data_IF_851884370460
#
_entry.id   IF_851884370460
#
_cell.length_a   1.000
_cell.length_b   1.000
_cell.length_c   1.000
_cell.angle_alpha   90.00
_cell.angle_beta   90.00
_cell.angle_gamma   90.00
#
_symmetry.space_group_name_H-M   'P 1'
#
loop_
_entity.id
_entity.type
_entity.pdbx_description
1 polymer ?
#
# COMPACT_ATOMS: atom_id res chain seq x y z
N UNK A 1 19.84 -7.30 19.22
CA UNK A 1 20.05 -8.40 17.78
C UNK A 1 18.79 -9.11 17.68
N UNK A 2 18.57 -9.63 18.86
CA UNK A 2 17.49 -10.36 18.54
C UNK A 2 16.03 -10.09 18.47
N UNK A 3 15.72 -8.70 18.60
CA UNK A 3 14.52 -8.03 17.74
C UNK A 3 14.51 -7.67 16.64
N UNK A 4 15.41 -7.82 16.37
CA UNK A 4 16.04 -7.54 14.64
C UNK A 4 15.56 -9.03 13.58
N UNK A 5 16.11 -10.17 14.58
CA UNK A 5 16.08 -11.65 13.96
C UNK A 5 14.69 -11.96 14.07
N UNK A 6 13.47 -11.55 14.98
CA UNK A 6 12.28 -12.01 15.58
C UNK A 6 11.62 -11.06 13.85
N UNK A 7 11.87 -9.77 13.84
CA UNK A 7 11.06 -9.18 12.87
C UNK A 7 11.06 -9.40 11.15
N UNK A 8 12.54 -10.11 11.42
CA UNK A 8 13.47 -10.90 9.86
C UNK A 8 12.33 -12.17 9.73
N UNK A 9 11.97 -12.96 11.01
CA UNK A 9 11.57 -14.43 10.61
C UNK A 9 9.62 -13.87 10.69
N UNK A 10 9.29 -12.67 11.53
CA UNK A 10 7.54 -12.60 11.18
C UNK A 10 7.76 -11.83 9.92
N UNK A 11 8.64 -11.16 9.00
CA UNK A 11 8.72 -10.33 7.71
C UNK A 11 8.48 -12.10 6.66
N UNK A 12 9.25 -12.70 7.01
CA UNK A 12 8.80 -14.21 6.14
C UNK A 12 7.29 -14.32 5.68
N UNK A 13 6.78 -14.79 6.66
CA UNK A 13 5.54 -15.18 6.88
C UNK A 13 4.27 -14.67 7.13
N UNK A 14 4.49 -13.02 6.70
CA UNK A 14 3.42 -12.20 7.30
C UNK A 14 3.16 -11.48 5.96
N UNK A 15 1.88 -11.23 5.41
CA UNK A 15 1.15 -10.76 4.15
C UNK A 15 1.72 -8.72 4.60
N UNK A 16 2.12 -8.79 5.45
CA UNK A 16 2.46 -6.69 5.80
C UNK A 16 3.83 -6.59 5.55
N UNK A 17 4.21 -7.17 4.49
CA UNK A 17 5.85 -7.27 4.22
C UNK A 17 6.23 -5.37 4.16
N UNK A 18 5.74 -4.79 3.57
CA UNK A 18 5.91 -3.31 3.09
C UNK A 18 6.14 -2.66 4.89
N UNK A 19 4.93 -2.95 6.14
CA UNK A 19 5.22 -2.24 7.29
C UNK A 19 6.07 -2.87 7.99
N UNK A 20 6.51 -4.03 7.65
CA UNK A 20 8.06 -4.76 8.30
C UNK A 20 9.04 -4.69 7.87
N UNK A 21 9.22 -4.51 6.71
CA UNK A 21 10.31 -3.64 6.24
C UNK A 21 10.44 -2.29 6.14
N UNK A 22 9.74 -1.62 7.02
CA UNK A 22 9.99 -0.20 7.09
C UNK A 22 10.26 -0.03 8.70
N UNK A 23 9.22 -1.12 9.43
CA UNK A 23 9.99 -1.30 10.90
C UNK A 23 11.31 -1.89 11.21
N UNK A 24 12.17 -2.54 10.02
CA UNK A 24 13.27 -3.00 10.06
C UNK A 24 13.93 -1.44 10.04
N UNK A 25 13.65 -1.19 8.49
CA UNK A 25 14.85 0.02 8.37
C UNK A 25 14.48 0.86 9.13
N UNK A 26 13.69 1.11 10.27
CA UNK A 26 13.59 2.39 11.42
C UNK A 26 14.76 1.40 12.79
N UNK A 27 14.93 0.52 12.59
CA UNK A 27 15.38 -0.42 13.94
C UNK A 27 16.60 0.00 13.44
N UNK A 28 17.24 -0.26 11.78
CA UNK A 28 18.60 -0.06 11.38
C UNK A 28 19.09 1.51 11.78
N UNK A 29 18.18 2.78 11.34
CA UNK A 29 18.26 4.32 11.65
C UNK A 29 18.73 4.17 12.88
N UNK A 30 17.94 3.30 13.92
CA UNK A 30 17.58 3.96 15.36
C UNK A 30 18.48 3.11 16.20
N UNK A 31 19.02 1.76 15.87
CA UNK A 31 20.03 1.09 16.95
C UNK A 31 21.05 0.21 16.56
N UNK A 32 21.62 0.64 15.11
CA UNK A 32 22.60 -0.18 14.71
C UNK A 32 23.39 0.61 14.28
N UNK A 33 24.49 0.17 13.92
CA UNK A 33 26.05 0.71 13.59
C UNK A 33 26.52 -0.63 12.86
N UNK A 34 27.48 -0.06 11.99
CA UNK A 34 28.50 -0.74 11.03
C UNK A 34 29.44 -0.97 11.20
N UNK A 35 30.37 -1.72 11.60
CA UNK A 35 31.82 -1.66 12.80
C UNK A 35 32.72 -2.06 11.05
N UNK A 36 33.19 -1.29 10.65
CA UNK A 36 33.70 -1.59 9.21
C UNK A 36 35.21 -1.70 9.75
N UNK A 37 35.62 -1.42 10.69
CA UNK A 37 36.92 -1.55 10.93
C UNK A 37 37.44 -1.58 12.53
N UNK A 38 38.64 -1.80 13.25
CA UNK A 38 38.71 -1.46 14.62
C UNK A 38 38.68 -0.07 14.45
N UNK A 39 37.64 1.00 15.32
CA UNK A 39 37.30 2.26 15.71
C UNK A 39 36.92 2.86 13.91
N UNK A 40 36.13 2.02 13.68
CA UNK A 40 35.63 3.00 12.40
C UNK A 40 34.02 2.42 12.42
N UNK A 41 33.30 2.85 12.73
CA UNK A 41 32.13 2.88 12.77
C UNK A 41 30.82 4.50 11.89
N UNK A 42 30.30 3.03 11.01
CA UNK A 42 29.18 3.22 9.74
C UNK A 42 27.47 3.85 10.62
N UNK A 43 27.47 4.81 11.01
CA UNK A 43 25.55 4.77 11.26
C UNK A 43 24.83 5.11 9.99
N UNK A 44 23.55 4.79 9.53
CA UNK A 44 23.03 5.00 8.50
C UNK A 44 22.29 5.87 8.63
N UNK A 45 22.30 6.76 7.84
CA UNK A 45 21.20 8.07 7.76
C UNK A 45 20.19 7.66 7.00
N UNK A 46 20.17 7.07 5.45
CA UNK A 46 19.26 6.58 4.63
C UNK A 46 19.51 5.52 3.75
N UNK A 47 18.41 4.09 4.21
CA UNK A 47 19.03 3.48 3.81
C UNK A 47 17.62 2.97 2.75
N UNK A 48 17.59 2.24 1.64
CA UNK A 48 16.32 1.39 1.40
C UNK A 48 16.76 -0.06 0.74
N UNK A 49 15.27 -0.72 1.53
CA UNK A 49 14.87 -2.37 1.66
C UNK A 49 15.05 -2.67 -0.07
N UNK A 50 15.52 -4.08 -0.28
CA UNK A 50 15.21 -4.89 -1.15
C UNK A 50 15.29 -6.07 -0.77
N UNK A 51 13.29 -6.65 -1.51
CA UNK A 51 13.54 -7.90 -0.64
C UNK A 51 12.37 -8.72 -1.83
N UNK A 52 12.91 -10.45 -1.55
CA UNK A 52 12.90 -10.67 -2.88
C UNK A 52 12.60 -12.29 -2.15
N UNK A 53 11.30 -13.00 -1.40
CA UNK A 53 11.21 -14.31 -1.38
C UNK A 53 11.03 -14.91 -2.48
N UNK A 54 10.91 -15.24 -3.47
CA UNK A 54 10.76 -15.85 -4.58
C UNK A 54 9.43 -16.41 -5.15
N UNK A 55 8.20 -15.71 -3.94
CA UNK A 55 6.77 -16.19 -3.80
C UNK A 55 5.58 -15.12 -4.03
N UNK A 56 5.57 -14.71 -2.45
CA UNK A 56 4.77 -13.63 -2.31
C UNK A 56 5.32 -11.90 -2.35
N UNK A 57 6.40 -11.99 -2.54
CA UNK A 57 6.72 -10.50 -2.78
C UNK A 57 8.16 -10.66 -3.65
N UNK A 58 8.12 -10.52 -5.03
CA UNK A 58 9.32 -11.13 -6.55
C UNK A 58 9.55 -9.66 -6.22
N UNK A 59 10.57 -8.93 -5.92
CA UNK A 59 11.22 -7.67 -6.30
C UNK A 59 12.21 -7.67 -7.04
N UNK A 60 11.80 -7.73 -8.61
CA UNK A 60 12.98 -7.87 -9.51
C UNK A 60 13.89 -6.80 -9.28
N UNK A 61 14.01 -5.72 -8.66
CA UNK A 61 14.96 -4.61 -8.50
C UNK A 61 15.83 -5.29 -7.90
N UNK A 62 16.27 -6.40 -6.60
CA UNK A 62 16.92 -6.83 -6.15
C UNK A 62 18.00 -7.48 -7.21
N UNK A 63 18.96 -7.14 -6.54
CA UNK A 63 20.45 -7.86 -6.97
C UNK A 63 20.66 -9.33 -7.09
N UNK A 64 19.93 -10.09 -5.94
CA UNK A 64 19.88 -11.47 -5.86
C UNK A 64 21.15 -12.08 -6.47
N UNK A 65 22.44 -11.36 -5.93
CA UNK A 65 23.54 -12.34 -6.24
C UNK A 65 23.96 -13.37 -4.95
N UNK A 66 24.76 -13.99 -5.55
CA UNK A 66 25.27 -15.19 -4.80
C UNK A 66 25.47 -14.74 -3.36
N UNK A 67 26.53 -13.92 -3.19
CA UNK A 67 26.84 -12.88 -2.25
C UNK A 67 25.63 -12.45 -1.26
N UNK A 68 24.47 -12.73 -1.85
CA UNK A 68 23.77 -12.12 -0.61
C UNK A 68 22.61 -13.09 -0.23
N UNK A 69 22.62 -14.44 -0.52
CA UNK A 69 22.15 -15.62 0.49
C UNK A 69 22.63 -15.53 1.35
N UNK A 70 21.81 -15.96 2.75
CA UNK A 70 22.48 -16.59 3.74
C UNK A 70 24.03 -15.66 4.23
N UNK A 71 23.66 -14.60 4.13
CA UNK A 71 24.57 -13.75 4.93
C UNK A 71 24.27 -12.71 5.64
N UNK A 72 23.71 -12.61 6.73
CA UNK A 72 23.39 -12.10 7.80
C UNK A 72 24.08 -11.25 8.36
N UNK A 73 24.23 -9.50 8.46
CA UNK A 73 24.63 -8.90 9.07
C UNK A 73 26.27 -8.64 8.23
N UNK A 74 26.64 -9.16 7.34
CA UNK A 74 27.52 -9.16 6.26
C UNK A 74 27.66 -7.78 5.27
N UNK A 75 28.32 -7.58 4.84
CA UNK A 75 28.32 -6.32 3.35
C UNK A 75 28.26 -7.37 2.21
N UNK A 76 27.84 -6.47 1.03
CA UNK A 76 27.58 -6.53 -0.08
C UNK A 76 28.18 -5.84 -1.00
N UNK A 77 29.22 -5.56 -1.87
CA UNK A 77 29.52 -4.46 -2.84
C UNK A 77 28.62 -4.81 -4.14
N UNK A 78 28.23 -3.96 -4.78
CA UNK A 78 27.51 -4.23 -6.63
C UNK A 78 28.16 -4.14 -7.48
N UNK A 79 28.23 -5.22 -7.79
CA UNK A 79 29.39 -6.01 -9.39
C UNK A 79 28.41 -4.96 -10.43
N UNK A 80 29.62 -5.13 -11.14
CA UNK A 80 29.28 -4.90 -12.77
C UNK A 80 28.78 -6.09 -13.51
N UNK A 81 26.98 -5.87 -13.63
CA UNK A 81 26.41 -7.02 -14.15
C UNK A 81 26.51 -8.43 -13.29
N UNK A 82 26.75 -9.19 -14.36
CA UNK A 82 26.85 -10.87 -13.55
C UNK A 82 28.23 -11.12 -13.09
N UNK A 83 29.07 -9.87 -12.90
CA UNK A 83 30.80 -10.11 -12.79
C UNK A 83 31.14 -10.53 -11.36
N UNK A 84 31.97 -10.95 -11.01
CA UNK A 84 32.25 -10.75 -9.59
C UNK A 84 33.14 -9.68 -9.24
N UNK A 85 33.12 -8.73 -10.32
CA UNK A 85 34.12 -7.71 -10.50
C UNK A 85 33.15 -6.07 -9.19
N UNK A 86 33.73 -5.71 -8.47
CA UNK A 86 32.86 -4.28 -7.99
C UNK A 86 32.70 -3.26 -9.04
N UNK A 87 31.41 -2.64 -8.79
CA UNK A 87 31.15 -1.83 -9.23
C UNK A 87 32.09 -0.07 -9.08
N UNK A 88 33.11 -0.15 -8.88
CA UNK A 88 33.65 1.13 -7.93
C UNK A 88 33.42 2.28 -8.79
N UNK A 89 32.21 2.82 -9.89
CA UNK A 89 32.35 4.07 -10.49
C UNK A 89 30.46 4.46 -10.09
N UNK A 90 30.05 3.40 -9.68
CA UNK A 90 28.30 3.78 -9.59
C UNK A 90 27.56 2.61 -8.65
N UNK A 91 28.44 1.77 -8.16
CA UNK A 91 28.00 0.83 -7.21
C UNK A 91 27.80 1.28 -5.71
N UNK A 92 26.81 0.78 -4.80
CA UNK A 92 26.46 0.94 -3.40
C UNK A 92 26.65 -0.13 -2.97
N UNK A 93 26.65 -0.17 -2.26
CA UNK A 93 26.95 -0.98 -0.35
C UNK A 93 25.45 -1.58 0.33
N UNK A 94 25.58 -2.96 -0.04
CA UNK A 94 24.29 -3.32 0.98
C UNK A 94 24.82 -4.03 2.26
N UNK A 95 23.92 -4.04 3.21
CA UNK A 95 23.65 -4.80 4.48
C UNK A 95 22.84 -6.39 4.04
N UNK A 96 23.44 -7.45 3.88
CA UNK A 96 22.72 -8.47 4.06
C UNK A 96 21.91 -8.88 5.13
N UNK A 97 20.80 -8.90 4.62
CA UNK A 97 19.44 -9.79 6.24
C UNK A 97 19.20 -11.13 5.62
N UNK A 98 19.65 -11.59 5.02
CA UNK A 98 19.36 -13.00 3.94
C UNK A 98 19.55 -13.71 5.14
N UNK A 99 18.88 -15.07 5.92
CA UNK A 99 19.39 -15.72 6.64
C UNK A 99 18.65 -17.08 6.56
N UNK A 100 18.32 -17.38 4.90
CA UNK A 100 18.50 -18.72 3.91
C UNK A 100 18.95 -18.57 2.92
N UNK A 101 19.09 -19.49 2.08
CA UNK A 101 19.41 -19.54 0.75
C UNK A 101 17.82 -19.92 0.17
N UNK A 102 17.24 -18.97 -1.27
CA UNK A 102 16.38 -18.55 -2.21
C UNK A 102 15.94 -17.59 -1.41
N UNK A 103 16.50 -16.67 -0.59
CA UNK A 103 15.72 -15.61 0.07
C UNK A 103 16.82 -14.53 -0.68
N UNK A 104 16.59 -13.56 -1.16
CA UNK A 104 17.20 -11.94 -1.55
C UNK A 104 16.78 -10.87 -0.24
N UNK A 105 17.60 -10.70 0.62
CA UNK A 105 17.12 -9.32 2.08
C UNK A 105 18.29 -8.82 1.92
N UNK A 106 18.23 -7.69 1.11
CA UNK A 106 19.32 -6.55 1.27
C UNK A 106 19.01 -5.40 1.93
N UNK A 107 19.74 -4.70 2.30
CA UNK A 107 19.44 -2.80 2.96
C UNK A 107 20.45 -1.96 1.62
N UNK A 108 20.28 -1.08 1.06
CA UNK A 108 20.87 -0.10 0.13
C UNK A 108 21.42 0.74 1.43
N UNK A 109 22.69 1.00 1.23
CA UNK A 109 23.07 2.35 2.39
C UNK A 109 23.03 2.92 1.68
N UNK A 110 22.44 3.81 1.11
CA UNK A 110 22.59 4.99 0.77
C UNK A 110 23.20 6.70 1.54
N UNK A 111 23.09 7.26 2.50
CA UNK A 111 23.59 7.87 3.31
C UNK A 111 23.89 7.60 4.57
N UNK A 112 25.45 8.11 5.33
CA UNK A 112 25.29 7.08 6.45
C UNK A 112 26.50 8.42 6.79
N UNK A 113 26.77 8.57 8.34
CA UNK A 113 28.16 9.39 9.16
C UNK A 113 29.04 8.27 9.58
N UNK A 114 29.86 8.16 8.69
CA UNK A 114 31.38 7.37 8.93
C UNK A 114 32.19 8.23 10.56
N UNK A 115 32.62 7.99 10.93
CA UNK A 115 32.89 8.74 12.43
C UNK A 115 32.04 10.10 12.54
N UNK A 116 32.63 11.17 12.12
CA UNK A 116 32.09 12.24 12.41
C UNK A 116 32.31 13.01 10.88
N UNK A 117 32.12 12.64 9.96
CA UNK A 117 31.71 12.73 8.25
C UNK A 117 30.47 12.16 7.78
N UNK A 118 29.78 13.01 7.32
CA UNK A 118 28.51 12.88 6.45
C UNK A 118 28.86 12.37 5.13
N UNK A 119 28.33 11.18 4.58
CA UNK A 119 28.37 10.98 3.25
C UNK A 119 26.48 10.87 2.67
N UNK A 120 26.87 11.30 1.76
CA UNK A 120 25.54 11.40 0.89
C UNK A 120 25.89 10.81 -0.23
N UNK A 121 24.73 9.74 -0.41
CA UNK A 121 24.40 9.05 -1.84
C UNK A 121 25.67 7.37 -2.09
N UNK A 122 24.49 6.51 -2.12
CA UNK A 122 25.11 5.18 -2.20
C UNK A 122 26.73 4.85 -2.96
N UNK A 123 27.36 5.37 -4.30
CA UNK A 123 28.27 5.51 -4.30
C UNK A 123 29.42 6.26 -3.24
N UNK A 124 29.06 6.84 -3.16
CA UNK A 124 30.17 7.89 -2.34
C UNK A 124 30.42 7.05 -0.84
N UNK A 125 29.13 6.12 -0.27
CA UNK A 125 29.54 5.71 0.96
C UNK A 125 30.33 4.54 0.57
N UNK A 126 29.71 3.59 -0.40
CA UNK A 126 30.85 2.43 -0.66
C UNK A 126 32.10 2.59 -0.96
N UNK A 127 32.60 4.24 -1.74
CA UNK A 127 33.79 4.81 -2.09
C UNK A 127 34.99 4.81 -0.58
N UNK A 128 34.19 5.75 0.25
CA UNK A 128 34.73 5.72 1.84
C UNK A 128 34.62 4.32 2.07
N UNK A 129 33.88 3.86 2.32
CA UNK A 129 34.16 2.12 3.45
C UNK A 129 35.50 1.33 2.45
N UNK A 130 35.24 1.44 1.42
CA UNK A 130 36.34 0.96 0.57
C UNK A 130 37.93 1.51 0.56
N UNK A 131 37.74 2.90 1.02
CA UNK A 131 39.19 3.21 0.93
C UNK A 131 39.39 3.87 2.47
N UNK A 132 39.11 2.95 3.21
CA UNK A 132 39.33 2.82 4.73
C UNK A 132 40.56 2.05 4.90
N UNK A 133 41.52 2.14 5.96
CA UNK A 133 42.90 1.73 6.01
C UNK A 133 42.61 0.16 4.53
N UNK A 134 43.86 -0.47 4.23
CA UNK A 134 43.46 -1.17 3.42
C UNK A 134 43.20 -2.46 3.76
N UNK A 135 41.71 -2.60 4.02
CA UNK A 135 40.89 -3.86 3.75
C UNK A 135 40.65 -3.68 2.53
N UNK A 136 41.41 -5.48 2.55
CA UNK A 136 40.67 -6.18 1.00
C UNK A 136 39.09 -6.41 1.18
N UNK A 137 38.05 -5.86 0.06
CA UNK A 137 36.75 -5.82 0.12
C UNK A 137 36.30 -7.18 0.19
N UNK A 138 36.90 -8.64 0.28
CA UNK A 138 36.62 -9.47 0.16
C UNK A 138 36.55 -10.03 1.84
N UNK A 139 37.57 -9.40 2.42
CA UNK A 139 37.31 -9.03 3.84
C UNK A 139 36.53 -8.66 4.52
N UNK A 140 35.69 -7.19 4.23
CA UNK A 140 34.53 -7.16 4.69
C UNK A 140 33.42 -7.41 4.20
N UNK A 141 33.25 -8.31 2.96
CA UNK A 141 32.38 -8.72 2.91
C UNK A 141 32.30 -10.07 3.65
N UNK A 142 33.09 -10.92 3.88
CA UNK A 142 33.18 -12.05 4.71
C UNK A 142 32.87 -12.02 6.46
N UNK A 143 32.82 -10.49 6.92
CA UNK A 143 33.10 -10.45 8.03
C UNK A 143 31.85 -10.28 8.62
N UNK A 144 30.98 -10.57 9.68
CA UNK A 144 29.92 -9.55 10.18
C UNK A 144 30.39 -8.18 11.00
N UNK A 145 29.59 -7.14 10.23
CA UNK A 145 29.57 -5.53 10.38
C UNK A 145 28.54 -5.20 11.35
N UNK A 146 27.29 -5.91 11.41
CA UNK A 146 26.03 -5.13 12.30
C UNK A 146 26.24 -5.16 13.73
N UNK A 147 26.21 -4.11 14.26
CA UNK A 147 25.99 -4.63 15.97
C UNK A 147 25.24 -3.26 16.16
N UNK A 148 25.07 -3.24 17.39
CA UNK A 148 24.02 -2.84 18.44
C UNK A 148 24.75 -1.66 18.53
N UNK A 149 24.42 0.14 18.45
CA UNK A 149 25.02 1.04 18.94
C UNK A 149 24.89 0.95 20.24
N UNK A 150 25.76 1.63 20.75
CA UNK A 150 25.85 1.84 22.55
C UNK A 150 24.38 2.65 23.10
N UNK A 151 24.20 2.66 23.56
CA UNK A 151 23.44 3.66 24.54
C UNK A 151 24.14 4.78 24.62
N UNK A 152 23.18 5.89 24.02
CA UNK A 152 23.87 7.66 24.03
C UNK A 152 24.93 7.54 22.84
N UNK A 153 25.58 6.60 22.18
CA UNK A 153 26.32 7.55 20.55
C UNK A 153 25.59 7.21 19.87
N UNK A 154 24.49 7.29 19.49
CA UNK A 154 23.71 7.85 18.65
C UNK A 154 21.82 7.88 18.79
N UNK A 155 21.19 9.05 18.86
CA UNK A 155 20.00 9.26 18.56
C UNK A 155 19.51 9.60 17.23
N UNK A 156 19.25 8.85 16.80
CA UNK A 156 17.91 9.24 15.41
C UNK A 156 17.18 10.26 16.07
N UNK A 157 16.54 11.36 14.96
CA UNK A 157 15.63 11.85 14.85
C UNK A 157 14.09 11.47 14.67
N UNK A 158 13.35 11.79 14.27
CA UNK A 158 11.93 11.25 13.31
C UNK A 158 12.85 10.49 12.30
N UNK A 159 11.71 9.26 11.88
CA UNK A 159 12.50 8.65 10.61
C UNK A 159 11.27 8.66 10.03
N UNK A 160 11.32 8.65 8.68
CA UNK A 160 10.65 9.19 7.58
C UNK A 160 10.60 8.42 6.48
N UNK A 161 9.65 7.65 5.65
CA UNK A 161 9.71 6.26 5.09
C UNK A 161 8.82 7.12 3.62
N UNK A 162 9.62 6.85 2.23
CA UNK A 162 8.81 7.50 1.43
C UNK A 162 9.51 5.89 -0.26
N UNK A 163 9.31 6.72 -1.03
CA UNK A 163 9.57 5.97 -2.45
C UNK A 163 10.97 5.77 -2.61
N UNK A 164 11.42 4.51 -3.18
CA UNK A 164 13.15 4.05 -3.70
C UNK A 164 13.23 4.99 -4.77
N UNK A 165 14.75 5.70 -4.70
CA UNK A 165 15.30 6.35 -5.62
C UNK A 165 15.41 5.82 -6.92
N UNK A 166 15.32 5.71 -8.04
CA UNK A 166 15.36 4.95 -9.07
C UNK A 166 15.45 3.86 -9.00
N UNK A 167 14.60 2.86 -8.49
CA UNK A 167 14.41 1.52 -8.38
C UNK A 167 14.95 1.16 -10.07
N UNK A 168 15.52 0.40 -10.16
CA UNK A 168 15.69 -0.72 -11.79
C UNK A 168 14.50 -0.85 -12.66
N UNK A 169 14.61 -0.15 -14.11
CA UNK A 169 13.35 -0.32 -15.32
C UNK A 169 12.36 -1.76 -14.47
N UNK A 170 12.90 -2.78 -14.19
CA UNK A 170 12.20 -4.19 -13.75
C UNK A 170 11.26 -3.95 -12.75
N UNK A 171 11.78 -3.00 -11.96
CA UNK A 171 11.15 -3.33 -10.46
C UNK A 171 9.45 -3.06 -10.26
N UNK A 172 8.65 -2.68 -11.22
CA UNK A 172 7.41 -3.02 -11.86
C UNK A 172 6.48 -2.24 -10.88
N UNK A 173 5.81 -3.07 -9.95
CA UNK A 173 4.38 -2.28 -8.93
C UNK A 173 5.30 -1.98 -7.88
N UNK A 174 7.04 -2.92 -7.25
CA UNK A 174 7.47 -2.53 -6.24
C UNK A 174 8.08 -0.93 -6.17
N UNK A 175 8.38 -0.48 -7.21
CA UNK A 175 9.13 0.64 -7.70
C UNK A 175 8.14 2.31 -6.53
N UNK A 176 6.92 1.79 -6.47
CA UNK A 176 5.61 3.00 -5.23
C UNK A 176 6.10 2.68 -4.26
N UNK A 177 6.32 1.38 -3.91
CA UNK A 177 6.41 1.11 -2.28
C UNK A 177 7.33 2.01 -1.64
N UNK A 178 7.08 2.27 -0.41
CA UNK A 178 8.19 3.43 0.49
C UNK A 178 8.50 2.37 1.41
N UNK A 179 9.76 1.93 0.48
CA UNK A 179 11.07 1.04 0.86
C UNK A 179 11.99 1.75 1.32
N UNK A 180 12.24 3.06 1.27
CA UNK A 180 13.19 4.30 1.52
C UNK A 180 12.95 4.59 3.01
N UNK A 181 13.85 4.65 3.59
CA UNK A 181 14.10 5.40 4.97
C UNK A 181 15.33 6.01 5.35
N UNK A 182 14.69 7.35 5.85
CA UNK A 182 15.80 8.10 6.52
C UNK A 182 15.59 9.38 7.71
N UNK A 183 16.64 9.57 8.46
CA UNK A 183 16.41 10.58 9.80
C UNK A 183 17.23 11.67 9.07
N UNK A 184 17.18 12.84 10.17
CA UNK A 184 17.96 13.90 10.41
C UNK A 184 17.35 14.49 8.90
N UNK A 185 16.07 14.60 8.14
CA UNK A 185 15.83 15.40 6.73
C UNK A 185 15.79 16.97 7.32
N UNK A 186 16.11 17.35 8.36
CA UNK A 186 16.27 18.82 8.78
C UNK A 186 17.98 19.06 8.71
N UNK A 187 18.46 18.19 8.88
CA UNK A 187 20.38 18.36 8.94
C UNK A 187 21.16 18.25 7.62
N UNK A 188 20.27 16.96 6.85
CA UNK A 188 20.92 17.27 6.05
C UNK A 188 20.55 17.03 4.60
N UNK A 189 21.15 17.33 3.40
CA UNK A 189 20.61 17.61 1.78
C UNK A 189 20.31 16.20 1.43
N UNK A 190 19.24 15.28 1.59
CA UNK A 190 18.97 14.20 1.02
C UNK A 190 18.23 14.56 -0.42
N UNK A 191 18.54 13.78 -1.39
CA UNK A 191 17.94 13.86 -2.56
C UNK A 191 15.93 13.46 -2.58
N UNK A 192 15.30 14.35 -3.03
CA UNK A 192 13.71 14.39 -2.90
C UNK A 192 13.55 13.90 -1.57
N UNK A 193 13.81 14.84 -0.79
CA UNK A 193 13.31 14.55 0.75
C UNK A 193 12.14 15.23 0.83
N UNK A 194 11.36 16.45 0.26
CA UNK A 194 9.88 16.25 0.41
C UNK A 194 9.32 15.19 -0.15
N UNK A 195 9.54 14.71 -0.95
CA UNK A 195 8.90 13.74 -1.55
C UNK A 195 8.59 12.31 -0.17
N UNK A 196 9.81 11.96 0.07
CA UNK A 196 9.56 11.17 1.49
C UNK A 196 8.60 11.62 2.53
N UNK A 197 8.64 13.25 2.77
CA UNK A 197 8.30 14.09 3.78
C UNK A 197 6.56 13.64 3.71
N UNK A 198 6.23 14.23 2.26
CA UNK A 198 4.99 13.84 1.79
C UNK A 198 4.75 12.69 1.76
N UNK A 199 5.38 11.63 1.46
CA UNK A 199 4.82 10.24 1.19
C UNK A 199 4.58 9.67 3.09
N UNK A 200 5.44 10.25 3.77
CA UNK A 200 5.40 10.13 5.20
C UNK A 200 3.62 10.66 5.72
N UNK A 201 3.62 11.58 5.59
CA UNK A 201 2.54 12.48 5.73
C UNK A 201 1.30 11.61 5.37
N UNK A 202 1.46 11.28 4.28
CA UNK A 202 0.42 10.25 3.12
C UNK A 202 0.36 9.15 4.24
N UNK A 203 0.82 8.70 4.74
CA UNK A 203 0.77 7.39 5.60
C UNK A 203 0.29 7.49 6.95
N UNK A 204 0.35 9.04 7.96
CA UNK A 204 -0.63 9.02 9.00
C UNK A 204 -1.60 8.57 8.76
N UNK A 205 -2.39 8.09 10.07
CA UNK A 205 -3.87 8.03 10.02
C UNK A 205 -4.21 9.18 10.42
N UNK A 206 -4.15 10.38 11.24
CA UNK A 206 -4.16 11.31 11.83
C UNK A 206 -2.58 12.12 11.99
N UNK A 207 -3.22 13.25 12.14
CA UNK A 207 -2.14 14.62 13.16
C UNK A 207 -2.74 15.28 13.75
N UNK A 208 -2.39 15.60 15.12
CA UNK A 208 -3.17 16.17 16.20
C UNK A 208 -2.14 17.28 16.42
N UNK A 209 -1.52 17.98 15.58
CA UNK A 209 -0.49 19.29 16.48
C UNK A 209 -1.38 20.55 15.94
N UNK A 210 -1.62 21.51 16.79
CA UNK A 210 -1.58 22.81 15.79
C UNK A 210 -1.55 23.34 15.04
N UNK A 211 -0.31 23.92 14.51
CA UNK A 211 0.57 24.73 13.63
C UNK A 211 1.21 23.69 12.38
N UNK A 212 0.89 23.03 11.54
CA UNK A 212 1.14 22.25 10.41
C UNK A 212 3.01 23.02 9.53
N UNK A 213 2.87 24.54 10.04
CA UNK A 213 4.10 25.00 8.47
C UNK A 213 4.75 25.06 10.03
N UNK A 214 4.90 25.36 11.54
CA UNK A 214 5.91 24.96 12.18
C UNK A 214 6.50 23.28 12.03
N UNK A 215 5.58 22.22 12.16
CA UNK A 215 5.76 21.03 12.46
C UNK A 215 6.56 20.24 11.36
N UNK A 216 6.00 21.16 10.29
CA UNK A 216 7.12 21.25 8.38
C UNK A 216 8.43 21.64 8.62
N UNK A 217 8.56 22.92 9.30
CA UNK A 217 9.94 23.44 9.58
C UNK A 217 10.93 23.08 10.40
N UNK A 218 10.20 22.15 11.54
CA UNK A 218 10.99 21.32 12.57
C UNK A 218 11.28 19.89 11.52
N UNK A 219 10.85 19.20 11.04
CA UNK A 219 10.85 18.18 10.51
C UNK A 219 12.18 18.79 9.04
N UNK A 220 12.16 19.26 8.32
CA UNK A 220 12.59 19.64 7.27
C UNK A 220 13.58 20.61 7.27
N UNK A 221 13.57 21.66 8.33
CA UNK A 221 14.35 23.34 8.19
C UNK A 221 14.13 24.45 7.60
N UNK A 222 13.08 23.97 6.90
CA UNK A 222 12.25 25.33 6.12
C UNK A 222 11.09 25.05 5.92
N UNK A 223 10.37 25.95 5.91
CA UNK A 223 8.81 26.06 5.48
C UNK A 223 8.62 25.42 4.53
N UNK A 224 7.62 25.06 3.81
CA UNK A 224 7.00 24.37 2.50
C UNK A 224 4.91 24.05 2.51
N UNK A 225 4.64 25.45 1.86
CA UNK A 225 3.34 25.13 2.27
C UNK A 225 2.57 24.26 1.63
N UNK A 226 3.22 23.56 0.49
CA UNK A 226 2.50 22.35 0.00
C UNK A 226 2.06 21.29 0.81
N UNK A 227 3.11 21.36 1.79
CA UNK A 227 3.61 20.04 2.81
C UNK A 227 2.46 20.58 4.02
N UNK A 228 2.59 22.02 4.54
CA UNK A 228 1.56 21.75 5.60
C UNK A 228 0.28 21.91 5.23
N UNK A 229 -0.22 22.23 3.82
CA UNK A 229 -1.45 22.10 3.57
C UNK A 229 -1.54 20.85 3.30
N UNK A 230 -0.55 19.41 3.51
CA UNK A 230 -1.41 18.50 3.32
C UNK A 230 -1.54 17.81 4.74
N UNK A 231 -0.13 18.12 5.61
CA UNK A 231 -0.64 18.27 6.93
C UNK A 231 -1.79 18.24 7.95
N UNK A 232 -2.08 19.61 7.05
CA UNK A 232 -3.36 20.35 7.43
C UNK A 232 -5.06 19.81 7.52
N UNK A 233 -4.82 19.16 6.06
CA UNK A 233 -5.92 18.38 5.70
C UNK A 233 -6.18 16.95 5.87
N UNK A 234 -5.02 16.18 6.55
CA UNK A 234 -5.04 15.26 7.77
C UNK A 234 -5.81 15.72 8.84
N UNK A 235 -5.28 17.05 9.64
CA UNK A 235 -6.51 17.57 10.91
C UNK A 235 -7.82 17.66 10.66
N UNK A 236 -8.51 17.74 9.24
CA UNK A 236 -9.58 18.10 9.22
C UNK A 236 -10.36 16.83 8.58
N UNK A 237 -9.42 15.41 8.37
CA UNK A 237 -9.91 14.45 7.88
C UNK A 237 -10.74 13.49 8.99
N UNK A 238 -11.94 13.81 8.43
CA UNK A 238 -12.78 12.30 9.53
C UNK A 238 -11.91 11.29 9.27
N UNK A 239 -11.54 10.77 10.53
CA UNK A 239 -10.92 9.24 10.18
C UNK A 239 -11.84 7.74 9.95
N UNK A 240 -12.20 8.10 8.55
CA UNK A 240 -13.25 6.76 7.49
C UNK A 240 -12.11 5.68 7.86
N UNK A 241 -12.36 4.91 8.37
CA UNK A 241 -11.86 3.71 8.73
C UNK A 241 -12.40 2.93 7.27
N UNK A 242 -11.60 2.97 6.64
CA UNK A 242 -12.31 1.55 5.69
C UNK A 242 -11.63 0.32 6.47
N UNK A 243 -12.66 -0.48 6.53
CA UNK A 243 -12.60 -2.03 7.33
C UNK A 243 -11.77 -2.89 6.81
N UNK A 244 -10.66 -3.64 7.18
CA UNK A 244 -9.88 -4.95 6.10
C UNK A 244 -10.59 -6.18 6.51
N UNK A 245 -10.56 -6.79 5.58
CA UNK A 245 -10.68 -8.36 5.39
C UNK A 245 -9.49 -8.77 4.92
N UNK A 246 -8.89 -9.66 5.96
CA UNK A 246 -8.01 -10.77 5.11
C UNK A 246 -8.36 -12.03 6.23
N UNK A 247 -7.40 -12.91 6.35
CA UNK A 247 -7.33 -14.72 6.53
C UNK A 247 -7.51 -14.11 8.55
N UNK A 248 -6.49 -12.92 8.82
CA UNK A 248 -6.24 -12.79 10.18
C UNK A 248 -7.59 -12.02 10.32
N UNK A 249 -8.20 -11.13 10.02
CA UNK A 249 -9.42 -9.90 10.26
C UNK A 249 -10.51 -10.67 9.58
N UNK A 250 -11.38 -11.24 10.67
CA UNK A 250 -12.48 -11.86 9.67
C UNK A 250 -13.55 -10.38 9.14
N UNK A 251 -14.59 -10.69 8.92
CA UNK A 251 -15.43 -9.62 8.33
C UNK A 251 -16.28 -9.30 9.75
N UNK A 252 -15.79 -8.08 10.07
CA UNK A 252 -17.02 -7.29 11.00
C UNK A 252 -18.33 -7.12 10.88
N UNK A 253 -19.21 -7.31 11.98
CA UNK A 253 -20.67 -7.24 11.35
C UNK A 253 -20.89 -5.55 10.47
N UNK A 254 -21.42 -5.61 9.42
CA UNK A 254 -22.07 -4.32 8.86
C UNK A 254 -23.03 -4.30 9.51
N UNK A 255 -23.41 -2.41 9.48
CA UNK A 255 -24.51 -2.02 10.05
C UNK A 255 -25.80 -2.58 9.37
N UNK A 256 -25.77 -3.12 8.59
CA UNK A 256 -26.80 -3.44 7.58
C UNK A 256 -26.70 -4.88 7.22
N UNK A 257 -27.93 -5.70 7.41
CA UNK A 257 -27.84 -7.39 6.83
C UNK A 257 -27.47 -7.83 5.68
N UNK A 258 -28.06 -6.57 4.31
CA UNK A 258 -27.56 -6.99 3.11
C UNK A 258 -26.34 -6.56 2.69
N UNK A 259 -25.70 -5.84 3.51
CA UNK A 259 -24.19 -5.72 3.24
C UNK A 259 -22.90 -6.76 4.32
N UNK A 260 -23.62 -7.19 5.27
CA UNK A 260 -23.11 -8.39 5.80
C UNK A 260 -23.40 -9.05 4.99
N UNK A 261 -24.40 -9.64 4.71
CA UNK A 261 -24.66 -10.93 3.49
C UNK A 261 -23.76 -10.60 2.50
N UNK A 262 -23.21 -9.50 1.77
CA UNK A 262 -22.95 -9.60 0.40
C UNK A 262 -21.17 -9.64 0.61
N UNK A 263 -20.74 -8.94 2.03
CA UNK A 263 -19.47 -8.94 2.30
C UNK A 263 -19.21 -10.35 2.64
N UNK A 264 -19.80 -11.31 3.09
CA UNK A 264 -19.48 -13.16 3.47
C UNK A 264 -19.61 -13.59 2.49
N UNK A 265 -20.26 -13.42 1.58
CA UNK A 265 -20.40 -14.19 0.38
C UNK A 265 -19.25 -13.61 -0.93
N UNK A 266 -18.41 -12.63 -0.49
CA UNK A 266 -17.05 -12.12 -1.52
C UNK A 266 -16.12 -12.81 -0.59
N UNK A 267 -16.49 -12.62 0.91
CA UNK A 267 -15.14 -13.57 1.19
C UNK A 267 -14.77 -14.93 0.88
N UNK A 268 -16.24 -15.85 0.78
CA UNK A 268 -16.07 -17.31 0.14
C UNK A 268 -15.71 -17.49 -1.33
N UNK A 269 -15.73 -16.22 -2.07
CA UNK A 269 -14.82 -16.70 -3.37
C UNK A 269 -13.46 -15.80 -3.77
N UNK A 270 -12.68 -15.47 -2.19
CA UNK A 270 -11.68 -14.68 -2.86
C UNK A 270 -10.43 -15.94 -2.99
N UNK A 271 -10.68 -17.01 -2.78
CA UNK A 271 -9.51 -17.65 -3.24
C UNK A 271 -9.72 -18.07 -4.29
N UNK A 272 -10.55 -18.17 -5.28
CA UNK A 272 -10.68 -17.99 -6.56
C UNK A 272 -10.53 -17.04 -7.35
N UNK A 273 -10.79 -16.19 -6.43
CA UNK A 273 -10.67 -14.61 -7.07
C UNK A 273 -9.13 -14.22 -7.15
N UNK A 274 -8.76 -14.53 -6.68
CA UNK A 274 -6.79 -14.19 -6.33
C UNK A 274 -6.07 -14.93 -7.20
N UNK A 275 -6.50 -16.65 -7.22
CA UNK A 275 -6.08 -17.39 -8.58
C UNK A 275 -6.18 -16.90 -9.72
N UNK A 276 -7.05 -16.47 -9.96
CA UNK A 276 -7.32 -15.69 -11.41
C UNK A 276 -6.69 -14.37 -11.98
N UNK A 277 -6.17 -14.18 -12.61
CA UNK A 277 -5.71 -12.70 -13.39
C UNK A 277 -6.20 -11.86 -14.45
N UNK A 278 -7.22 -12.97 -15.07
CA UNK A 278 -8.41 -12.11 -15.85
C UNK A 278 -9.53 -11.80 -15.11
N UNK A 279 -9.35 -10.32 -15.45
CA UNK A 279 -10.39 -9.31 -15.04
C UNK A 279 -11.58 -9.76 -15.48
N UNK A 280 -11.69 -10.26 -16.68
CA UNK A 280 -13.48 -10.93 -17.16
C UNK A 280 -13.99 -12.10 -16.24
N UNK A 281 -13.02 -12.68 -15.92
CA UNK A 281 -13.42 -13.99 -14.98
C UNK A 281 -13.72 -13.60 -13.48
N UNK A 282 -12.89 -12.65 -13.14
CA UNK A 282 -13.07 -11.93 -12.19
C UNK A 282 -14.20 -11.03 -12.01
N UNK A 283 -14.95 -10.78 -12.88
CA UNK A 283 -15.71 -9.47 -12.97
C UNK A 283 -17.31 -10.92 -12.69
N UNK A 284 -17.28 -12.06 -13.35
CA UNK A 284 -17.90 -12.82 -13.88
C UNK A 284 -18.06 -13.63 -12.28
N UNK A 285 -17.14 -13.96 -11.58
CA UNK A 285 -17.03 -14.32 -10.47
C UNK A 285 -18.00 -13.86 -9.16
N UNK A 286 -17.68 -12.57 -9.07
CA UNK A 286 -18.48 -11.73 -8.16
C UNK A 286 -19.97 -11.61 -8.52
N UNK A 287 -20.13 -11.60 -9.87
CA UNK A 287 -21.40 -11.38 -10.78
C UNK A 287 -22.61 -12.77 -10.00
N UNK A 288 -21.73 -14.14 -10.10
CA UNK A 288 -22.42 -15.35 -9.87
C UNK A 288 -22.41 -15.37 -8.41
N UNK A 289 -21.38 -14.79 -7.66
CA UNK A 289 -21.62 -14.71 -6.12
C UNK A 289 -22.92 -14.38 -5.56
N UNK A 290 -23.01 -12.72 -6.21
CA UNK A 290 -24.13 -11.40 -5.78
C UNK A 290 -25.44 -12.35 -6.38
N UNK A 291 -25.55 -13.15 -7.90
CA UNK A 291 -26.43 -14.26 -8.26
C UNK A 291 -27.48 -14.98 -7.46
N UNK A 292 -26.18 -15.76 -6.87
CA UNK A 292 -26.27 -17.22 -6.02
C UNK A 292 -27.50 -16.01 -4.24
N UNK A 293 -26.63 -15.17 -4.16
CA UNK A 293 -26.95 -14.22 -2.90
C UNK A 293 -28.45 -13.66 -2.91
N UNK A 294 -28.67 -13.46 -4.26
CA UNK A 294 -30.31 -12.36 -4.65
C UNK A 294 -31.03 -13.62 -4.31
N UNK A 295 -30.88 -14.86 -5.26
CA UNK A 295 -31.61 -15.97 -5.65
C UNK A 295 -31.98 -16.81 -4.08
N UNK A 296 -31.17 -16.49 -3.09
CA UNK A 296 -30.87 -17.19 -1.64
C UNK A 296 -32.20 -15.91 -1.10
N UNK A 297 -32.36 -14.85 -1.48
CA UNK A 297 -33.89 -14.16 -1.07
C UNK A 297 -34.60 -13.68 -1.86
N UNK A 298 -35.03 -14.30 -3.20
CA UNK A 298 -36.76 -14.51 -3.68
C UNK A 298 -35.80 -13.49 -4.89
N UNK A 299 -35.18 -12.44 -4.74
CA UNK A 299 -34.27 -11.13 -5.77
C UNK A 299 -34.14 -11.77 -7.30
N UNK A 300 -34.98 -11.38 -8.38
CA UNK A 300 -34.34 -11.82 -10.24
C UNK A 300 -33.47 -10.69 -9.97
N UNK A 301 -32.17 -10.96 -10.61
CA UNK A 301 -30.85 -10.44 -11.20
C UNK A 301 -30.96 -10.09 -12.80
N UNK A 302 -30.26 -8.96 -13.10
CA UNK A 302 -30.06 -8.70 -14.40
C UNK A 302 -28.27 -8.36 -14.29
N UNK A 303 -27.89 -8.92 -15.13
CA UNK A 303 -26.58 -9.18 -15.52
C UNK A 303 -25.79 -9.57 -17.13
N UNK A 304 -25.07 -8.87 -17.36
CA UNK A 304 -24.37 -9.36 -18.54
C UNK A 304 -23.31 -10.41 -17.87
N UNK A 305 -23.01 -11.66 -19.16
CA UNK A 305 -21.74 -12.47 -18.83
C UNK A 305 -22.16 -13.67 -17.51
N UNK A 306 -22.96 -13.98 -17.29
CA UNK A 306 -23.45 -14.83 -17.01
C UNK A 306 -24.67 -15.84 -17.88
N UNK A 307 -23.74 -17.26 -17.97
CA UNK A 307 -24.91 -18.28 -18.72
C UNK A 307 -25.20 -18.99 -17.50
N UNK A 308 -26.79 -18.22 -16.74
CA UNK A 308 -27.77 -19.00 -16.52
C UNK A 308 -28.46 -19.76 -16.76
N UNK A 309 -29.31 -21.15 -16.65
CA UNK A 309 -31.01 -21.45 -17.44
C UNK A 309 -31.61 -20.70 -17.17
N UNK A 310 -31.46 -19.47 -15.73
CA UNK A 310 -32.94 -19.03 -15.63
C UNK A 310 -32.76 -17.19 -15.63
N UNK A 311 -31.53 -16.83 -15.88
CA UNK A 311 -31.34 -15.89 -16.80
C UNK A 311 -32.01 -15.36 -17.51
N UNK A 312 -32.94 -14.38 -17.87
CA UNK A 312 -33.74 -13.87 -19.80
C UNK A 312 -31.63 -13.20 -20.36
N UNK A 313 -31.87 -13.58 -21.33
CA UNK A 313 -30.59 -13.07 -22.19
C UNK A 313 -31.10 -12.02 -22.69
N UNK A 314 -31.56 -10.68 -21.65
CA UNK A 314 -31.42 -9.54 -21.97
C UNK A 314 -29.95 -8.90 -21.40
N UNK A 315 -30.12 -7.70 -22.27
CA UNK A 315 -28.55 -7.08 -23.08
C UNK A 315 -28.63 -6.33 -21.00
N UNK A 316 -27.77 -6.05 -20.44
CA UNK A 316 -27.23 -5.09 -19.88
C UNK A 316 -27.78 -3.99 -19.83
N UNK A 317 -28.59 -4.00 -18.71
CA UNK A 317 -29.31 -2.64 -18.25
C UNK A 317 -28.59 -1.38 -18.41
N UNK A 318 -27.83 -1.10 -18.11
CA UNK A 318 -27.09 0.12 -17.66
C UNK A 318 -26.08 -0.22 -16.60
N UNK A 319 -25.88 -1.29 -15.33
CA UNK A 319 -25.50 -1.03 -15.08
C UNK A 319 -24.52 -2.85 -14.71
N UNK A 320 -23.40 -2.92 -14.30
CA UNK A 320 -22.45 -4.43 -14.48
C UNK A 320 -23.39 -5.65 -13.70
N UNK A 321 -24.52 -5.07 -12.75
CA UNK A 321 -25.02 -6.00 -11.93
C UNK A 321 -26.58 -5.11 -11.19
N UNK A 322 -27.66 -6.08 -11.06
CA UNK A 322 -28.68 -5.66 -10.11
C UNK A 322 -29.46 -6.76 -9.80
N UNK A 323 -29.81 -6.87 -8.34
CA UNK A 323 -31.14 -7.20 -8.14
C UNK A 323 -32.23 -6.31 -8.41
N UNK A 324 -33.44 -6.91 -8.66
CA UNK A 324 -34.75 -6.44 -8.58
C UNK A 324 -35.73 -7.44 -8.53
N UNK A 325 -37.16 -7.02 -7.93
CA UNK A 325 -38.60 -7.78 -7.92
C UNK A 325 -38.92 -6.84 -8.98
N UNK A 326 -40.63 -7.94 -9.34
CA UNK A 326 -41.23 -7.39 -10.75
C UNK A 326 -42.58 -8.10 -9.80
N UNK A 327 -43.66 -6.93 -10.79
CA UNK A 327 -45.20 -7.52 -10.23
C UNK A 327 -45.44 -8.89 -10.91
N UNK A 328 -46.26 -9.25 -10.83
CA UNK A 328 -46.49 -10.92 -10.50
C UNK A 328 -47.23 -11.31 -11.95
N UNK A 329 -47.76 -10.18 -12.22
CA UNK A 329 -48.79 -10.20 -13.53
C UNK A 329 -48.04 -9.47 -14.54
N UNK A 330 -47.22 -8.55 -14.34
CA UNK A 330 -46.30 -7.93 -15.71
C UNK A 330 -44.89 -8.29 -15.42
N UNK A 331 -44.34 -8.93 -15.95
CA UNK A 331 -43.24 -8.83 -16.15
C UNK A 331 -41.73 -7.98 -16.18
N UNK A 332 -42.29 -6.62 -17.02
CA UNK A 332 -41.75 -5.46 -17.47
C UNK A 332 -42.34 -4.80 -15.96
N UNK A 333 -42.65 -4.71 -15.16
CA UNK A 333 -42.83 -3.89 -13.96
C UNK A 333 -42.17 -4.17 -12.98
N UNK A 334 -41.01 -3.43 -12.79
CA UNK A 334 -39.98 -3.52 -11.60
C UNK A 334 -40.55 -2.56 -10.67
N UNK A 335 -40.88 -3.37 -9.54
CA UNK A 335 -41.44 -3.35 -8.45
C UNK A 335 -40.45 -2.67 -7.04
N UNK A 336 -39.12 -3.36 -7.43
CA UNK A 336 -37.73 -2.50 -6.52
C UNK A 336 -36.61 -3.16 -7.22
N UNK A 337 -35.51 -1.97 -6.85
CA UNK A 337 -34.34 -2.62 -6.86
C UNK A 337 -33.34 -2.44 -5.60
N UNK A 338 -33.50 -3.98 -5.01
CA UNK A 338 -32.39 -4.04 -3.72
C UNK A 338 -31.41 -3.70 -3.91
N UNK A 339 -30.48 -4.03 -5.13
CA UNK A 339 -28.85 -3.82 -5.49
C UNK A 339 -28.91 -3.05 -6.71
N UNK A 340 -28.08 -2.55 -6.78
CA UNK A 340 -26.85 -2.06 -8.12
C UNK A 340 -25.40 -2.18 -7.59
N UNK A 341 -24.92 -3.06 -8.54
CA UNK A 341 -23.11 -2.48 -8.90
C UNK A 341 -22.80 -2.36 -9.68
N UNK A 342 -21.01 -1.82 -9.48
CA UNK A 342 -20.46 -1.21 -10.47
C UNK A 342 -19.07 -2.66 -10.57
N UNK A 343 -18.44 -2.49 -11.02
CA UNK A 343 -16.91 -3.22 -11.09
C UNK A 343 -16.49 -2.44 -11.79
N UNK A 344 -15.58 -1.71 -11.20
CA UNK A 344 -13.69 -1.12 -11.87
C UNK A 344 -13.09 -1.63 -11.44
N UNK A 345 -12.05 -2.10 -12.86
CA UNK A 345 -10.99 -3.11 -12.53
C UNK A 345 -9.48 -1.98 -12.58
N UNK A 346 -10.22 -0.12 -13.62
CA UNK A 346 -9.31 0.06 -14.12
C UNK A 346 -8.99 1.08 -13.28
N UNK A 347 -7.84 1.72 -12.72
CA UNK A 347 -7.92 3.22 -12.37
C UNK A 347 -8.59 4.10 -13.30
N UNK A 348 -7.97 4.15 -14.34
CA UNK A 348 -8.11 5.71 -15.56
C UNK A 348 -8.90 4.69 -16.67
N UNK A 349 -9.87 5.71 -17.05
CA UNK A 349 -10.47 5.47 -18.34
C UNK A 349 -10.52 4.93 -19.45
N UNK A 350 -8.92 6.16 -19.53
CA UNK A 350 -7.62 6.08 -20.63
C UNK A 350 -6.62 6.22 -20.49
N UNK A 351 -5.66 5.50 -21.07
CA UNK A 351 -4.37 5.51 -20.65
C UNK A 351 -3.93 6.80 -19.84
N UNK A 352 -3.88 8.40 -20.59
CA UNK A 352 -3.73 9.13 -20.49
C UNK A 352 -4.80 10.74 -19.84
N UNK A 353 -5.79 9.75 -19.33
CA UNK A 353 -6.83 10.54 -18.72
C UNK A 353 -5.56 11.74 -17.37
N UNK A 354 -5.11 12.88 -17.45
CA UNK A 354 -5.28 13.56 -15.99
C UNK A 354 -5.53 13.31 -14.70
N UNK A 355 -6.66 12.99 -15.02
CA UNK A 355 -7.38 12.92 -13.66
C UNK A 355 -7.26 11.50 -13.22
N UNK A 356 -6.82 11.88 -11.92
CA UNK A 356 -7.07 10.43 -11.18
C UNK A 356 -7.99 9.51 -10.42
N UNK A 357 -7.87 8.60 -11.01
CA UNK A 357 -9.23 7.70 -10.65
C UNK A 357 -10.29 7.37 -11.96
N UNK A 358 -10.08 8.15 -13.09
CA UNK A 358 -11.47 8.45 -13.80
C UNK A 358 -12.10 7.18 -14.16
N UNK A 359 -11.41 5.87 -14.52
CA UNK A 359 -12.37 5.02 -14.78
C UNK A 359 -13.55 4.71 -13.06
N UNK A 360 -12.74 4.54 -12.04
CA UNK A 360 -13.73 4.13 -11.03
C UNK A 360 -14.57 5.39 -10.85
N UNK A 361 -14.33 7.02 -11.13
CA UNK A 361 -15.15 7.81 -10.67
C UNK A 361 -16.38 8.02 -11.76
N UNK A 362 -15.75 7.58 -12.91
CA UNK A 362 -17.24 7.55 -13.97
C UNK A 362 -18.11 6.66 -13.88
N UNK A 363 -17.46 4.85 -13.40
CA UNK A 363 -19.08 4.00 -13.13
C UNK A 363 -19.34 4.31 -11.85
N UNK A 364 -19.04 5.28 -10.80
CA UNK A 364 -19.49 5.52 -9.30
C UNK A 364 -20.49 6.71 -9.57
N UNK A 365 -20.23 7.59 -10.85
CA UNK A 365 -21.43 8.65 -11.18
C UNK A 365 -22.99 7.80 -11.84
N UNK A 366 -22.62 6.48 -12.44
CA UNK A 366 -23.61 5.75 -12.65
C UNK A 366 -24.82 5.14 -11.52
N UNK A 367 -23.58 5.38 -10.22
CA UNK A 367 -24.35 4.51 -8.81
C UNK A 367 -25.13 5.58 -8.25
N UNK A 368 -24.37 6.89 -8.43
CA UNK A 368 -25.15 8.45 -7.95
C UNK A 368 -26.51 8.57 -8.56
N UNK A 369 -26.29 8.63 -9.88
CA UNK A 369 -28.26 8.42 -10.60
C UNK A 369 -29.31 7.28 -10.77
N UNK A 370 -28.89 5.92 -9.76
CA UNK A 370 -29.81 5.03 -9.68
C UNK A 370 -30.05 5.29 -8.51
N UNK A 371 -31.75 4.72 -8.81
CA UNK A 371 -32.44 4.46 -7.72
C UNK A 371 -32.49 2.47 -7.06
N UNK A 372 -31.77 2.58 -6.09
CA UNK A 372 -31.83 1.30 -5.50
C UNK A 372 -31.92 1.43 -4.03
N UNK A 373 -32.04 0.39 -3.42
CA UNK A 373 -31.51 0.25 -1.71
C UNK A 373 -30.51 0.18 -1.41
N UNK A 374 -29.67 -0.75 -1.94
CA UNK A 374 -28.00 -0.17 -2.18
C UNK A 374 -27.43 -0.14 -3.13
N UNK A 375 -26.00 0.74 -3.06
CA UNK A 375 -25.46 1.06 -4.36
C UNK A 375 -23.76 0.00 -3.70
N UNK A 376 -23.48 -0.70 -4.63
CA UNK A 376 -22.51 -1.34 -4.25
C UNK A 376 -21.43 -0.90 -5.65
N UNK A 377 -20.18 -0.77 -4.68
CA UNK A 377 -19.28 -0.34 -6.00
C UNK A 377 -18.08 -1.14 -5.69
N UNK A 378 -17.37 -2.39 -6.37
CA UNK A 378 -16.59 -2.78 -6.48
C UNK A 378 -15.04 -2.39 -7.31
N UNK A 379 -13.50 -2.28 -6.55
CA UNK A 379 -13.10 -1.90 -7.16
C UNK A 379 -11.35 -2.73 -6.50
N UNK A 380 -10.73 -2.60 -7.40
CA UNK A 380 -9.51 -3.00 -7.45
C UNK A 380 -8.53 -1.77 -6.69
N UNK A 381 -7.73 -2.26 -5.62
CA UNK A 381 -7.22 -1.27 -4.75
C UNK A 381 -5.66 -1.76 -5.19
N UNK A 382 -4.88 -0.88 -6.00
CA UNK A 382 -3.61 -1.12 -6.27
C UNK A 382 -2.45 -0.52 -5.39
N UNK A 383 -1.31 -0.54 -5.61
CA UNK A 383 -0.37 -0.23 -4.46
C UNK A 383 -0.40 1.85 -4.24
N UNK A 384 -0.47 1.94 -5.61
CA UNK A 384 -0.49 3.21 -5.93
C UNK A 384 -1.93 4.58 -5.47
N UNK A 385 -3.24 3.34 -5.03
CA UNK A 385 -4.19 3.92 -4.64
C UNK A 385 -4.40 4.22 -3.50
N UNK A 386 -4.61 5.37 -3.00
CA UNK A 386 -5.07 6.32 -1.65
C UNK A 386 -6.61 5.88 -1.35
N UNK A 387 -7.16 4.73 -0.71
CA UNK A 387 -8.33 4.82 -0.30
C UNK A 387 -9.31 6.37 0.40
N UNK A 388 -8.22 7.13 0.66
CA UNK A 388 -8.67 7.48 1.42
C UNK A 388 -9.10 9.24 0.37
N UNK A 389 -8.36 9.13 -1.02
CA UNK A 389 -8.89 10.18 -1.71
C UNK A 389 -9.87 9.26 -2.48
N UNK A 390 -9.92 8.22 -2.40
CA UNK A 390 -10.91 7.70 -3.43
C UNK A 390 -12.37 8.39 -2.14
N UNK A 391 -12.41 8.14 -1.17
CA UNK A 391 -13.20 7.93 -0.11
C UNK A 391 -13.83 9.70 0.14
N UNK A 392 -12.62 10.58 -0.08
CA UNK A 392 -13.25 11.94 -0.01
C UNK A 392 -14.16 12.06 -1.47
N UNK A 393 -13.73 11.63 -2.62
CA UNK A 393 -14.14 11.93 -3.54
C UNK A 393 -15.36 11.41 -3.39
N UNK A 394 -15.75 10.05 -2.82
CA UNK A 394 -17.11 9.69 -2.84
C UNK A 394 -18.05 10.20 -1.58
N UNK A 395 -17.51 10.76 -0.90
CA UNK A 395 -17.94 11.14 0.74
C UNK A 395 -19.04 12.51 -0.22
N UNK A 396 -17.60 13.12 -0.80
CA UNK A 396 -18.31 14.69 -1.96
C UNK A 396 -18.94 14.48 -2.46
N UNK A 397 -19.72 13.33 -3.52
CA UNK A 397 -20.03 12.87 -4.18
C UNK A 397 -21.32 12.69 -4.25
N UNK A 398 -21.10 11.95 -2.72
CA UNK A 398 -22.73 11.61 -2.21
C UNK A 398 -23.29 12.65 -1.94
N UNK A 399 -23.05 13.44 -1.00
CA UNK A 399 -23.48 14.98 -0.04
C UNK A 399 -23.81 15.97 -1.54
N UNK A 400 -22.93 16.12 -2.28
CA UNK A 400 -23.53 16.83 -3.27
C UNK A 400 -24.47 17.07 -4.26
N UNK A 401 -24.72 15.32 -4.24
CA UNK A 401 -25.59 15.20 -5.63
C UNK A 401 -27.21 15.37 -4.94
N UNK A 402 -27.80 16.41 -4.68
CA UNK A 402 -28.87 16.86 -4.87
C UNK A 402 -30.18 15.90 -5.01
N UNK A 403 -30.10 15.36 -6.21
CA UNK A 403 -31.37 14.13 -6.44
C UNK A 403 -31.31 13.00 -6.06
N UNK A 404 -30.37 12.45 -4.55
CA UNK A 404 -29.89 11.76 -4.32
C UNK A 404 -30.46 11.55 -3.01
N UNK A 405 -31.53 10.89 -2.56
CA UNK A 405 -32.31 10.46 -1.20
C UNK A 405 -31.37 10.31 -0.04
N UNK A 406 -31.98 11.21 1.04
CA UNK A 406 -31.18 11.36 2.22
C UNK A 406 -31.25 9.49 2.47
N UNK A 407 -30.22 9.16 3.20
CA UNK A 407 -30.01 7.78 3.86
C UNK A 407 -29.63 6.76 2.80
N UNK A 408 -30.01 7.38 1.62
CA UNK A 408 -29.33 6.90 0.06
C UNK A 408 -27.94 5.40 0.76
N UNK A 409 -28.24 4.50 0.43
CA UNK A 409 -27.07 3.50 0.81
C UNK A 409 -25.79 3.04 0.09
N UNK A 410 -24.92 2.98 0.36
CA UNK A 410 -23.44 2.52 -0.47
C UNK A 410 -22.46 1.76 0.29
N UNK A 411 -22.03 0.34 -0.50
CA UNK A 411 -21.04 -0.41 0.05
C UNK A 411 -20.28 -0.21 -0.63
N UNK A 412 -18.83 -0.03 -0.34
CA UNK A 412 -17.36 -0.18 -1.26
C UNK A 412 -16.32 -1.45 -1.03
N UNK A 413 -16.32 -1.89 -1.60
CA UNK A 413 -15.19 -3.14 -1.47
C UNK A 413 -14.15 -2.82 -2.38
N UNK A 414 -13.02 -2.40 -1.78
CA UNK A 414 -11.75 -2.41 -2.63
C UNK A 414 -10.85 -3.75 -2.34
N UNK A 415 -10.60 -4.46 -3.75
CA UNK A 415 -10.17 -5.84 -3.77
C UNK A 415 -8.17 -5.46 -3.70
N UNK A 416 -7.89 -6.27 -2.21
CA UNK A 416 -6.24 -5.53 -2.38
C UNK A 416 -5.31 -7.02 -2.41
N UNK A 417 -4.67 -7.02 -3.74
CA UNK A 417 -3.80 -8.07 -3.74
C UNK A 417 -2.48 -8.27 -2.83
N UNK A 418 -2.26 -7.20 -2.60
CA UNK A 418 -1.09 -7.41 -1.77
C UNK A 418 -1.25 -7.99 -0.31
N UNK A 419 -2.23 -8.10 0.33
CA UNK A 419 -2.86 -8.74 1.14
C UNK A 419 -3.85 -10.06 1.42
N UNK A 420 -3.82 -10.33 0.03
CA UNK A 420 -5.31 -11.15 -0.53
C UNK A 420 -6.09 -11.57 0.43
N UNK A 421 -6.86 -10.22 0.44
CA UNK A 421 -8.16 -9.77 1.17
C UNK A 421 -9.22 -8.43 0.65
N UNK A 422 -9.56 -7.42 0.93
CA UNK A 422 -10.05 -6.54 0.71
C UNK A 422 -10.57 -5.36 1.86
N UNK A 423 -10.57 -3.98 1.53
CA UNK A 423 -11.21 -2.73 2.24
C UNK A 423 -12.29 -2.77 1.98
N UNK A 424 -13.30 -2.54 3.14
CA UNK A 424 -14.64 -2.33 2.79
C UNK A 424 -14.89 -1.07 3.97
N UNK A 425 -16.63 -0.28 3.59
CA UNK A 425 -16.76 0.77 3.82
C UNK A 425 -18.06 1.21 3.41
N UNK A 426 -19.20 0.96 4.34
CA UNK A 426 -20.43 1.64 4.82
C UNK A 426 -20.42 2.92 4.70
N UNK A 427 -21.28 3.63 3.57
CA UNK A 427 -21.69 4.91 3.59
C UNK A 427 -23.45 5.20 3.26
N UNK A 428 -24.00 6.02 4.28
CA UNK A 428 -25.39 6.33 4.02
C UNK A 428 -25.02 7.73 3.54
N UNK A 429 -26.12 8.72 3.03
CA UNK A 429 -26.27 10.42 2.25
C UNK A 429 -26.48 10.85 3.46
N UNK A 430 -25.96 11.81 4.25
CA UNK A 430 -26.74 12.46 5.70
C UNK A 430 -27.89 13.34 4.96
N UNK A 431 -28.59 13.47 5.94
CA UNK A 431 -29.64 14.69 6.10
C UNK A 431 -29.16 15.88 7.10
N UNK A 432 -29.74 16.95 6.69
CA UNK A 432 -29.85 17.92 7.69
C UNK A 432 -30.04 18.21 9.05
N UNK A 433 -30.53 16.69 9.48
CA UNK A 433 -31.11 16.35 10.51
C UNK A 433 -29.83 15.86 11.59
N UNK A 434 -29.75 16.16 13.25
CA UNK A 434 -28.98 15.76 13.97
C UNK A 434 -28.87 14.17 13.90
N UNK A 435 -28.14 13.28 14.06
CA UNK A 435 -27.99 11.58 14.39
C UNK A 435 -28.89 11.46 15.64
N UNK A 436 -30.21 11.47 15.89
CA UNK A 436 -30.77 11.06 16.85
C UNK A 436 -30.11 9.62 17.25
N UNK A 437 -29.24 9.25 18.07
CA UNK A 437 -28.81 8.33 18.61
C UNK A 437 -29.88 7.11 19.09
N UNK A 438 -30.61 6.24 17.77
CA UNK A 438 -31.20 5.09 19.17
C UNK A 438 -31.02 4.21 19.55
N UNK A 439 -30.95 4.05 20.92
CA UNK A 439 -30.64 4.03 22.30
C UNK A 439 -30.76 2.06 21.66
#
# INVERSE_FOLDING_TARGET
>A
MEKLHKLIQTLQASPQKVKLLQEINSQLLSRFRLKITEGIFLYPLEVEAYYNDGDQFEDSSCHCHALQYDRFGKLYFHRLGATDTIDKNRGGTDLCLSTRNGLCYSILIRSAKINDQVIIGPHRGAKKILNQPPTPHSELENKEVLEVSPENEWTSGPIFHGERIRPGKNAGRYRKLNLRSLTGLKEYKFKDKENVLLSHIHSLEKWEGENPEEQIKEWLGYKSKSLAEALNNLSSRKTVLWKTYNAANPVQTARHADCTLILNGITECLPEFFQDKDRTRRTRLIKDTLARLGNSKGYLFHCNGLETQDAPKESELLYDFMWYTRAPDDRYVITSCPLIAECEWKSKRKKDSPTPYSGIKYDFQKLLLANASLRLMILQKKSTHRLEELYDYFDRAIEQCANLPVRSRFLFIAFDADMHGFHYLEKSKHGDEPDCDDG
#
